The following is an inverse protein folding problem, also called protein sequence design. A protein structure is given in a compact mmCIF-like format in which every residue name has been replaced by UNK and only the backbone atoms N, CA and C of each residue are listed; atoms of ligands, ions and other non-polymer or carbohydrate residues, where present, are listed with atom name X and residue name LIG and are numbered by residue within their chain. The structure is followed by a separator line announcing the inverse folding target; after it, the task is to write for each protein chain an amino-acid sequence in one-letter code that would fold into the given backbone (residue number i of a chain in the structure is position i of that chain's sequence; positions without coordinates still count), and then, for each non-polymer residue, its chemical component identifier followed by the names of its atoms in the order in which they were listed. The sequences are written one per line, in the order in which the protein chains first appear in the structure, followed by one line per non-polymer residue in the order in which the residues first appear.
data_IF_453800883013
#
_entry.id   IF_453800883013
#
_cell.length_a   1.000
_cell.length_b   1.000
_cell.length_c   1.000
_cell.angle_alpha   90.00
_cell.angle_beta   90.00
_cell.angle_gamma   90.00
#
_symmetry.space_group_name_H-M   'P 1'
#
loop_
_entity.id
_entity.type
_entity.pdbx_description
1 polymer ?
#
# COMPACT_ATOMS: atom_id res chain seq x y z
N UNK A 1 -15.88 25.70 12.00
CA UNK A 1 -15.67 24.96 11.23
C UNK A 1 -14.87 23.69 11.06
N UNK A 2 -14.82 22.32 10.29
CA UNK A 2 -13.95 21.67 10.90
C UNK A 2 -12.27 22.04 10.92
N UNK A 3 -11.98 21.40 11.32
CA UNK A 3 -10.19 22.43 11.76
C UNK A 3 -9.70 22.11 9.98
N UNK A 4 -10.01 20.75 9.18
CA UNK A 4 -10.07 20.80 8.18
C UNK A 4 -9.84 22.22 6.99
N UNK A 5 -11.07 22.45 6.97
CA UNK A 5 -11.80 23.21 6.30
C UNK A 5 -11.50 24.65 6.61
N UNK A 6 -10.90 24.85 8.11
CA UNK A 6 -10.18 26.05 8.32
C UNK A 6 -8.92 26.26 7.68
N UNK A 7 -7.94 25.34 7.68
CA UNK A 7 -6.63 24.87 7.12
C UNK A 7 -6.62 25.38 5.79
N UNK A 8 -7.44 24.65 5.11
CA UNK A 8 -7.78 24.93 3.60
C UNK A 8 -8.07 26.57 3.15
N UNK A 9 -9.07 27.07 3.96
CA UNK A 9 -9.44 28.55 4.45
C UNK A 9 -8.31 29.41 4.68
N UNK A 10 -7.52 28.88 5.11
CA UNK A 10 -6.04 29.76 5.42
C UNK A 10 -4.94 29.94 4.49
N UNK A 11 -4.72 28.32 3.23
CA UNK A 11 -4.03 28.69 2.32
C UNK A 11 -4.60 28.92 1.88
N UNK A 12 -6.42 28.73 1.23
CA UNK A 12 -6.66 29.36 -0.06
C UNK A 12 -6.80 31.17 -0.18
N UNK A 13 -7.64 31.32 0.89
CA UNK A 13 -8.05 33.06 0.92
C UNK A 13 -6.60 33.79 1.67
N UNK A 14 -5.79 33.40 2.44
CA UNK A 14 -4.83 34.12 2.94
C UNK A 14 -3.43 33.96 2.22
N UNK A 15 -2.59 32.63 2.39
CA UNK A 15 -1.30 32.30 1.51
C UNK A 15 -1.50 32.47 0.01
N UNK A 16 -2.94 32.10 -0.41
CA UNK A 16 -3.19 32.72 -2.18
C UNK A 16 -2.69 30.89 -2.53
N UNK A 17 -2.72 29.93 -1.81
CA UNK A 17 -2.06 28.73 -2.43
C UNK A 17 -3.00 27.52 -2.65
N UNK A 18 -2.94 26.77 -3.57
CA UNK A 18 -4.24 26.11 -4.03
C UNK A 18 -3.84 24.18 -3.53
N UNK A 19 -5.34 24.45 -2.24
CA UNK A 19 -5.16 22.97 -2.10
C UNK A 19 -5.68 21.82 -3.62
N UNK A 20 -5.23 21.59 -4.11
CA UNK A 20 -5.71 20.85 -4.92
C UNK A 20 -5.80 19.07 -4.17
N UNK A 21 -5.07 18.52 -3.12
CA UNK A 21 -5.54 16.82 -2.39
C UNK A 21 -5.26 17.32 -1.15
N UNK A 22 -5.49 16.28 -0.50
CA UNK A 22 -5.20 15.71 0.75
C UNK A 22 -5.20 14.22 1.16
N UNK A 23 -3.95 14.37 1.78
CA UNK A 23 -3.37 12.85 1.75
C UNK A 23 -3.58 12.67 3.20
N UNK A 24 -3.79 11.03 3.66
CA UNK A 24 -4.34 10.68 4.80
C UNK A 24 -4.06 9.12 5.40
N UNK A 25 -4.00 8.64 6.64
CA UNK A 25 -3.41 7.82 6.45
C UNK A 25 -4.49 6.62 6.52
N UNK A 26 -5.01 5.26 6.35
CA UNK A 26 -5.96 4.31 6.66
C UNK A 26 -6.03 4.67 7.86
N UNK A 27 -6.43 5.47 8.79
CA UNK A 27 -7.51 4.84 9.84
C UNK A 27 -8.81 5.21 9.77
N UNK A 28 -9.54 4.57 10.96
CA UNK A 28 -10.86 4.47 10.85
C UNK A 28 -11.79 6.05 10.53
N UNK A 29 -11.16 7.06 11.69
CA UNK A 29 -11.90 8.02 11.66
C UNK A 29 -11.36 9.03 10.13
N UNK A 30 -10.03 8.76 9.61
CA UNK A 30 -9.66 9.41 8.47
C UNK A 30 -10.74 8.85 6.94
N UNK A 31 -11.24 7.19 7.14
CA UNK A 31 -11.92 6.69 5.77
C UNK A 31 -13.93 7.47 6.23
N UNK A 32 -13.65 7.85 7.77
CA UNK A 32 -15.07 8.00 7.90
C UNK A 32 -15.12 9.54 7.25
N UNK A 33 -13.89 10.47 7.40
CA UNK A 33 -13.98 11.84 7.34
C UNK A 33 -14.11 11.39 5.14
N UNK A 34 -13.64 10.97 5.13
CA UNK A 34 -13.58 11.14 3.06
C UNK A 34 -15.27 10.64 2.51
N UNK A 35 -15.98 9.74 3.69
CA UNK A 35 -17.60 9.63 3.36
C UNK A 35 -18.18 10.65 3.33
N UNK A 36 -18.16 11.64 4.52
CA UNK A 36 -18.76 12.56 5.19
C UNK A 36 -18.74 13.51 4.02
N UNK A 37 -17.64 13.79 3.27
CA UNK A 37 -17.76 14.83 1.93
C UNK A 37 -18.03 14.10 0.41
N UNK A 38 -19.03 12.81 0.94
CA UNK A 38 -19.86 12.52 -0.15
C UNK A 38 -21.21 13.91 -0.14
N UNK A 39 -21.22 14.48 0.79
CA UNK A 39 -22.86 15.75 0.71
C UNK A 39 -22.09 16.82 -0.42
N UNK A 40 -20.96 16.97 -0.54
CA UNK A 40 -20.27 17.65 -1.23
C UNK A 40 -19.41 17.27 -2.66
N UNK A 41 -19.44 16.27 -3.09
CA UNK A 41 -19.42 15.21 -4.27
C UNK A 41 -20.76 15.43 -5.88
N UNK A 42 -20.72 16.83 -6.43
CA UNK A 42 -21.41 17.12 -7.22
C UNK A 42 -21.75 15.60 -8.50
N UNK A 43 -20.87 14.34 -8.72
CA UNK A 43 -20.62 13.59 -9.33
C UNK A 43 -19.99 11.88 -9.04
N UNK A 44 -20.94 12.11 -8.30
CA UNK A 44 -20.36 10.76 -6.93
C UNK A 44 -20.97 9.33 -7.84
N UNK A 45 -20.27 8.74 -8.79
CA UNK A 45 -20.58 7.91 -9.48
C UNK A 45 -20.66 6.73 -8.85
N UNK A 46 -19.55 6.30 -7.44
CA UNK A 46 -19.52 5.53 -6.88
C UNK A 46 -19.36 5.25 -5.53
N UNK A 47 -19.88 3.81 -4.64
CA UNK A 47 -19.58 3.84 -3.34
C UNK A 47 -18.32 4.35 -2.41
N UNK A 48 -17.73 4.77 -3.37
CA UNK A 48 -15.95 5.67 -2.57
C UNK A 48 -16.35 7.23 -3.06
N UNK A 49 -16.34 8.07 -1.92
CA UNK A 49 -15.29 9.07 -1.83
C UNK A 49 -14.13 9.30 -2.23
N UNK A 50 -14.07 9.83 -3.01
CA UNK A 50 -12.31 10.27 -3.59
C UNK A 50 -12.19 11.53 -3.69
N UNK A 51 -13.14 12.67 -3.85
CA UNK A 51 -13.05 14.03 -3.53
C UNK A 51 -14.42 14.86 -3.47
N UNK A 52 -14.10 16.03 -3.24
CA UNK A 52 -15.28 17.09 -3.18
C UNK A 52 -15.01 18.28 -4.06
N UNK A 53 -15.96 19.19 -3.87
CA UNK A 53 -16.41 20.72 -4.31
C UNK A 53 -15.06 21.23 -2.88
N UNK A 54 -13.95 22.11 -3.23
CA UNK A 54 -13.48 23.04 -2.32
C UNK A 54 -14.79 24.10 -2.27
N UNK A 55 -14.86 24.59 -0.82
CA UNK A 55 -15.54 25.72 -0.27
C UNK A 55 -15.12 26.69 -0.68
N UNK A 56 -14.01 26.35 -1.13
CA UNK A 56 -13.01 28.29 -0.97
C UNK A 56 -12.84 28.15 -1.88
N UNK A 57 -12.96 27.49 -3.43
CA UNK A 57 -12.80 27.51 -4.66
C UNK A 57 -13.67 27.01 -5.64
N UNK A 58 -15.22 26.98 -5.65
CA UNK A 58 -15.81 26.13 -5.65
C UNK A 58 -15.55 25.44 -7.68
N UNK A 59 -14.91 26.42 -8.32
CA UNK A 59 -14.18 25.74 -9.69
C UNK A 59 -13.84 24.33 -10.01
N UNK A 60 -12.90 23.87 -8.69
CA UNK A 60 -12.43 22.90 -8.38
C UNK A 60 -12.99 21.71 -7.52
N UNK A 61 -11.96 20.83 -7.95
CA UNK A 61 -12.21 19.59 -6.59
C UNK A 61 -11.02 19.78 -6.07
N UNK A 62 -11.40 19.29 -4.68
CA UNK A 62 -10.08 18.52 -3.73
C UNK A 62 -10.12 17.25 -3.66
N UNK A 63 -9.48 16.41 -3.81
CA UNK A 63 -8.93 15.06 -3.73
C UNK A 63 -8.51 14.42 -2.81
N UNK A 64 -9.00 13.36 -2.60
CA UNK A 64 -8.28 12.69 -1.18
C UNK A 64 -7.83 11.37 -2.18
N UNK A 65 -6.50 11.13 -1.25
CA UNK A 65 -6.10 10.05 -1.17
C UNK A 65 -5.66 9.49 0.11
N UNK A 66 -4.94 8.36 0.31
CA UNK A 66 -4.58 7.16 1.20
C UNK A 66 -3.36 7.05 0.74
N UNK A 67 -2.50 7.45 1.67
CA UNK A 67 -1.05 7.45 1.94
C UNK A 67 -0.65 5.54 1.19
N UNK A 68 0.03 5.53 0.21
CA UNK A 68 0.68 4.23 -0.53
C UNK A 68 1.20 3.70 0.31
N UNK A 69 2.45 4.22 1.49
CA UNK A 69 3.37 3.55 2.50
C UNK A 69 2.33 2.36 3.22
N UNK A 70 1.30 3.13 3.85
CA UNK A 70 0.48 2.56 4.85
C UNK A 70 -0.40 1.78 4.04
N UNK A 71 -1.03 1.80 3.02
CA UNK A 71 -1.61 0.72 2.13
C UNK A 71 -1.05 -0.43 2.20
N UNK A 72 0.69 -0.39 1.63
CA UNK A 72 1.10 -1.55 1.14
C UNK A 72 1.32 -2.64 3.21
N UNK A 73 1.74 -2.03 3.90
CA UNK A 73 1.83 -2.54 5.25
C UNK A 73 0.64 -3.07 5.96
N UNK A 74 -0.44 -2.38 5.37
CA UNK A 74 -1.89 -3.02 5.52
C UNK A 74 -2.14 -4.00 4.68
N UNK A 75 -2.13 -4.03 3.62
CA UNK A 75 -2.14 -5.45 2.66
C UNK A 75 -1.39 -6.44 3.29
N UNK A 76 -0.03 -6.10 3.66
CA UNK A 76 1.00 -7.31 4.04
C UNK A 76 0.27 -7.81 5.52
N UNK A 77 -0.11 -7.09 6.13
CA UNK A 77 -0.48 -7.01 7.56
C UNK A 77 -1.94 -8.25 7.69
N UNK A 78 -2.87 -8.22 6.58
CA UNK A 78 -4.09 -8.61 6.22
C UNK A 78 -4.48 -9.93 5.53
N UNK A 79 -2.72 -9.98 4.99
CA UNK A 79 -2.03 -11.12 4.05
C UNK A 79 -1.57 -12.00 5.25
N UNK A 80 -0.94 -11.75 6.21
CA UNK A 80 -0.49 -12.01 7.56
C UNK A 80 -1.57 -12.79 8.31
N UNK A 81 -2.50 -12.61 8.62
CA UNK A 81 -4.26 -12.76 8.94
C UNK A 81 -4.64 -13.99 8.34
N UNK A 82 -4.40 -13.64 6.73
CA UNK A 82 -4.87 -14.61 6.02
C UNK A 82 -4.18 -16.31 6.11
N UNK A 83 -5.19 -17.18 7.24
CA UNK A 83 -4.80 -18.50 7.42
C UNK A 83 -3.45 -18.69 8.27
N UNK A 84 -2.33 -17.28 8.53
CA UNK A 84 -1.56 -17.58 9.68
C UNK A 84 -1.92 -16.30 10.71
N UNK A 85 -0.80 -16.22 11.84
CA UNK A 85 -1.08 -15.29 12.92
C UNK A 85 -2.44 -15.28 13.96
N UNK A 86 -3.32 -14.71 14.25
CA UNK A 86 -4.86 -14.73 14.71
C UNK A 86 -5.62 -15.55 13.56
N UNK A 87 -5.18 -15.88 12.19
CA UNK A 87 -6.50 -16.26 11.45
C UNK A 87 -8.05 -15.45 11.20
N UNK A 88 -7.90 -13.64 11.57
CA UNK A 88 -8.97 -13.32 11.81
C UNK A 88 -9.17 -12.89 10.24
N UNK A 89 -8.89 -13.18 9.25
CA UNK A 89 -8.89 -12.76 7.72
C UNK A 89 -9.57 -14.50 6.75
N UNK A 90 -10.05 -14.33 5.81
CA UNK A 90 -9.87 -14.95 4.87
C UNK A 90 -10.16 -13.94 3.25
N UNK A 91 -9.02 -13.67 3.11
CA UNK A 91 -8.57 -13.09 1.31
C UNK A 91 -8.43 -14.20 -0.01
N UNK A 92 -9.05 -13.30 -0.33
CA UNK A 92 -9.72 -13.76 -1.96
C UNK A 92 -9.24 -13.02 -3.00
N UNK A 93 -8.59 -13.68 -4.25
CA UNK A 93 -8.53 -12.48 -5.75
C UNK A 93 -9.06 -13.70 -6.86
N UNK A 94 -10.26 -13.02 -7.22
CA UNK A 94 -10.51 -14.02 -8.11
C UNK A 94 -11.00 -15.21 -8.19
N UNK A 95 -11.59 -15.70 -7.08
CA UNK A 95 -11.90 -17.24 -6.85
C UNK A 95 -10.39 -17.83 -6.26
N UNK A 96 -9.43 -17.21 -5.73
CA UNK A 96 -7.92 -18.21 -5.39
C UNK A 96 -7.67 -17.32 -4.15
N UNK A 97 -7.71 -18.43 -3.12
CA UNK A 97 -7.55 -17.80 -1.47
C UNK A 97 -6.16 -17.06 -1.30
N UNK A 98 -5.89 -16.28 -0.91
CA UNK A 98 -4.74 -15.95 -0.46
C UNK A 98 -4.08 -16.19 0.66
N UNK A 99 -3.13 -16.61 1.31
CA UNK A 99 -2.10 -17.63 1.82
C UNK A 99 -0.80 -17.40 2.74
N UNK A 100 -0.82 -16.74 3.81
CA UNK A 100 0.71 -16.12 3.96
C UNK A 100 1.75 -17.36 4.17
N UNK A 101 0.88 -18.92 4.68
CA UNK A 101 1.89 -20.01 4.55
C UNK A 101 2.65 -19.77 2.70
N UNK A 102 2.15 -19.97 1.94
CA UNK A 102 2.88 -19.51 0.62
C UNK A 102 4.20 -18.39 0.37
N UNK A 103 4.64 -17.70 1.66
CA UNK A 103 5.31 -16.53 1.75
C UNK A 103 6.17 -17.44 2.74
N UNK A 104 5.92 -17.96 3.64
CA UNK A 104 6.92 -18.52 4.98
C UNK A 104 7.78 -20.05 3.75
N UNK A 105 6.73 -20.41 3.33
CA UNK A 105 7.19 -21.82 2.52
C UNK A 105 8.64 -21.19 1.74
N UNK A 106 8.60 -20.25 1.68
CA UNK A 106 10.08 -19.85 0.34
C UNK A 106 10.99 -19.85 1.21
N UNK A 107 10.82 -19.15 2.22
CA UNK A 107 12.19 -18.66 3.40
C UNK A 107 12.42 -20.06 4.49
N UNK A 108 11.31 -20.41 4.56
CA UNK A 108 11.98 -22.02 5.51
C UNK A 108 12.22 -23.05 4.47
N UNK A 109 12.00 -23.58 3.25
CA UNK A 109 12.57 -24.20 2.47
C UNK A 109 14.05 -23.38 2.16
N UNK A 110 14.37 -22.38 1.96
CA UNK A 110 15.93 -21.76 1.48
C UNK A 110 16.38 -21.63 2.88
N UNK A 111 16.07 -21.98 4.04
CA UNK A 111 16.59 -22.14 5.26
C UNK A 111 17.13 -23.29 5.51
N UNK A 112 16.44 -24.61 5.38
CA UNK A 112 16.56 -25.96 4.94
C UNK A 112 17.79 -26.34 4.18
N UNK A 113 17.46 -25.70 2.65
CA UNK A 113 18.74 -26.23 1.73
C UNK A 113 19.62 -25.15 1.88
N UNK A 114 19.90 -24.17 2.83
CA UNK A 114 20.95 -23.09 2.49
C UNK A 114 21.20 -22.64 1.08
N UNK A 115 20.39 -22.63 -0.01
CA UNK A 115 20.83 -21.71 -0.94
C UNK A 115 19.40 -20.87 -1.09
N UNK A 116 19.80 -19.41 -1.17
CA UNK A 116 18.89 -17.96 -0.89
C UNK A 116 18.47 -17.62 -2.57
N UNK A 117 17.32 -17.99 -2.92
CA UNK A 117 16.61 -17.43 -4.54
C UNK A 117 16.48 -16.07 -4.52
N UNK A 118 15.51 -15.94 -3.02
CA UNK A 118 15.32 -14.02 -2.69
C UNK A 118 16.56 -13.86 -2.00
N UNK A 119 17.09 -13.40 -1.82
CA UNK A 119 18.43 -13.12 -0.37
C UNK A 119 18.13 -12.34 0.54
N UNK A 120 16.93 -11.20 -0.37
CA UNK A 120 16.30 -9.97 0.80
C UNK A 120 15.49 -10.82 1.46
N UNK A 121 14.74 -11.93 1.12
CA UNK A 121 13.60 -12.42 2.00
C UNK A 121 14.35 -13.31 3.23
N UNK A 122 14.04 -12.56 4.67
CA UNK A 122 14.50 -13.20 5.70
C UNK A 122 13.32 -13.46 6.63
N UNK A 123 14.16 -14.24 7.78
CA UNK A 123 12.97 -14.58 8.73
C UNK A 123 12.06 -13.33 9.30
N UNK A 124 12.44 -11.98 9.32
CA UNK A 124 12.04 -10.94 9.80
C UNK A 124 10.72 -10.61 9.02
N UNK A 125 10.96 -11.00 7.71
CA UNK A 125 9.89 -10.77 7.04
C UNK A 125 8.72 -11.30 7.21
N UNK A 126 8.92 -13.08 7.70
CA UNK A 126 7.46 -13.74 7.73
C UNK A 126 7.37 -14.02 9.42
N UNK A 127 8.29 -13.00 10.06
CA UNK A 127 7.64 -13.23 11.59
C UNK A 127 7.38 -11.91 11.80
N UNK A 128 6.33 -11.96 12.29
CA UNK A 128 5.93 -10.43 12.54
C UNK A 128 6.01 -9.78 14.00
N UNK A 129 6.53 -9.01 14.20
CA UNK A 129 6.97 -8.65 15.40
C UNK A 129 6.46 -6.88 15.36
N UNK A 130 6.35 -6.29 16.45
CA UNK A 130 5.90 -4.59 16.65
C UNK A 130 6.92 -3.80 15.64
N UNK A 131 7.82 -3.81 15.63
CA UNK A 131 9.04 -3.85 14.59
C UNK A 131 9.05 -3.84 13.26
N UNK A 132 8.23 -5.05 12.61
CA UNK A 132 7.96 -5.36 11.53
C UNK A 132 6.91 -5.39 10.67
N UNK A 133 5.53 -5.23 11.41
CA UNK A 133 4.36 -4.52 11.30
C UNK A 133 4.32 -3.28 10.57
N UNK A 134 5.32 -2.50 11.46
CA UNK A 134 5.32 -1.30 10.81
C UNK A 134 6.45 -0.62 9.57
N UNK A 135 7.48 -1.67 9.63
CA UNK A 135 8.51 -1.33 8.90
C UNK A 135 7.89 -1.33 6.96
N UNK A 136 8.00 -0.61 6.28
CA UNK A 136 7.21 -0.44 4.95
C UNK A 136 8.57 -1.16 3.98
N UNK A 137 9.30 -1.00 4.38
CA UNK A 137 10.88 -1.56 3.46
C UNK A 137 10.23 -3.39 3.18
N UNK A 138 10.28 -3.93 4.45
CA UNK A 138 9.71 -5.39 4.72
C UNK A 138 8.34 -5.24 4.37
N UNK A 139 7.50 -4.96 4.16
CA UNK A 139 5.98 -5.40 3.49
C UNK A 139 6.07 -4.80 2.28
N UNK A 140 6.75 -3.88 1.32
CA UNK A 140 7.15 -4.22 -0.03
C UNK A 140 8.20 -5.15 -0.34
N UNK A 141 9.17 -5.81 0.43
CA UNK A 141 9.96 -6.86 0.04
C UNK A 141 8.60 -8.19 -0.16
N UNK A 142 8.00 -8.23 1.08
CA UNK A 142 7.37 -8.96 0.75
C UNK A 142 5.81 -9.35 -0.60
N UNK A 143 5.89 -8.12 -0.70
CA UNK A 143 4.74 -7.67 -1.62
C UNK A 143 5.37 -7.63 -3.54
N UNK A 144 6.36 -8.29 -3.70
CA UNK A 144 7.37 -8.05 -4.56
C UNK A 144 6.90 -8.45 -5.91
N UNK A 145 7.17 -8.18 -6.92
CA UNK A 145 7.38 -9.23 -8.20
C UNK A 145 8.37 -10.28 -8.35
N UNK A 146 9.11 -9.97 -7.33
CA UNK A 146 10.41 -11.73 -7.67
C UNK A 146 10.21 -12.65 -6.56
N UNK A 147 9.23 -12.19 -5.17
CA UNK A 147 8.15 -12.92 -4.77
C UNK A 147 6.78 -13.86 -5.51
N UNK A 148 6.13 -13.32 -6.59
CA UNK A 148 5.25 -13.33 -7.32
C UNK A 148 5.88 -14.40 -8.78
N UNK A 149 7.26 -14.19 -8.79
CA UNK A 149 7.91 -15.23 -10.02
C UNK A 149 8.12 -16.46 -9.58
N UNK A 150 8.58 -16.61 -7.74
CA UNK A 150 9.29 -17.63 -7.23
C UNK A 150 7.96 -17.90 -7.10
N UNK A 151 6.56 -17.83 -6.25
CA UNK A 151 5.32 -18.55 -6.32
C UNK A 151 5.09 -19.13 -7.42
N UNK A 152 5.36 -18.67 -8.72
CA UNK A 152 4.73 -18.81 -9.96
C UNK A 152 5.85 -19.91 -10.93
N UNK A 153 7.15 -19.92 -10.28
CA UNK A 153 8.00 -20.74 -11.04
C UNK A 153 8.45 -22.04 -10.33
N UNK A 154 8.30 -22.10 -9.00
CA UNK A 154 9.01 -22.85 -8.27
C UNK A 154 8.10 -23.62 -7.02
N UNK A 155 6.79 -22.98 -6.86
CA UNK A 155 5.50 -23.32 -5.93
C UNK A 155 4.46 -23.44 -6.93
N UNK A 156 3.94 -24.09 -7.99
CA UNK A 156 2.92 -24.06 -8.55
C UNK A 156 1.63 -24.25 -7.77
N UNK A 157 1.51 -24.92 -7.07
CA UNK A 157 0.65 -25.74 -6.41
C UNK A 157 -0.02 -24.31 -5.34
N UNK A 158 -1.27 -23.96 -5.91
CA UNK A 158 -2.41 -23.10 -5.09
C UNK A 158 -1.60 -21.60 -4.85
N UNK A 159 -0.57 -21.07 -4.71
CA UNK A 159 -0.18 -20.01 -4.83
C UNK A 159 -0.57 -19.03 -6.19
N UNK A 160 -1.15 -19.52 -7.04
CA UNK A 160 -1.84 -18.12 -8.17
C UNK A 160 -2.36 -16.77 -7.73
N UNK A 161 -2.98 -17.26 -6.32
CA UNK A 161 -3.51 -16.51 -6.03
C UNK A 161 -2.72 -15.28 -5.49
N UNK A 162 -1.98 -15.79 -4.83
CA UNK A 162 -0.83 -14.86 -3.69
C UNK A 162 -0.09 -14.27 -4.70
N UNK A 163 0.48 -15.27 -5.96
CA UNK A 163 1.52 -14.59 -6.35
C UNK A 163 1.11 -13.35 -7.19
N UNK A 164 -0.41 -13.69 -7.94
CA UNK A 164 -0.53 -12.30 -8.54
C UNK A 164 -1.28 -11.11 -7.61
N UNK A 165 -1.58 -10.83 -6.35
CA UNK A 165 -1.82 -10.49 -5.34
C UNK A 165 -0.05 -9.78 -4.82
N UNK A 166 0.56 -9.88 -5.10
CA UNK A 166 2.06 -9.77 -4.84
C UNK A 166 2.55 -9.07 -5.63
N UNK A 167 2.56 -9.08 -7.17
CA UNK A 167 2.72 -8.82 -8.54
C UNK A 167 1.60 -7.58 -8.77
N UNK A 168 0.20 -7.54 -8.78
CA UNK A 168 -0.76 -5.92 -7.95
C UNK A 168 -0.36 -5.50 -7.57
N UNK A 169 0.02 -5.55 -6.18
CA UNK A 169 0.85 -4.49 -4.97
C UNK A 169 2.04 -4.03 -5.36
N UNK A 170 2.93 -4.58 -5.87
CA UNK A 170 4.50 -3.95 -6.37
C UNK A 170 3.98 -3.02 -7.26
N UNK A 171 3.23 -3.51 -8.96
CA UNK A 171 2.94 -2.13 -9.59
C UNK A 171 2.11 -1.09 -9.15
N UNK A 172 0.96 -1.41 -7.59
CA UNK A 172 0.67 -0.22 -7.50
C UNK A 172 1.40 0.44 -6.68
N UNK A 173 2.47 0.17 -6.39
CA UNK A 173 3.32 0.84 -5.09
C UNK A 173 4.29 1.68 -6.03
N UNK A 174 4.42 0.63 -7.19
CA UNK A 174 5.91 1.56 -7.93
C UNK A 174 5.05 2.42 -8.50
N UNK A 175 4.27 2.67 -9.51
CA UNK A 175 3.33 3.75 -9.66
C UNK A 175 2.99 5.22 -8.92
N UNK A 176 3.01 4.65 -7.80
CA UNK A 176 2.78 5.83 -6.38
C UNK A 176 3.85 5.97 -5.69
N UNK A 177 4.77 5.74 -5.95
CA UNK A 177 6.25 6.29 -5.40
C UNK A 177 7.28 6.49 -6.21
N UNK A 178 7.25 6.72 -7.74
CA UNK A 178 7.59 7.04 -8.88
C UNK A 178 8.21 8.88 -7.96
N UNK A 179 9.60 9.23 -8.35
CA UNK A 179 9.77 10.71 -8.05
C UNK A 179 9.56 11.48 -9.34
N UNK A 180 10.10 10.82 -10.38
CA UNK A 180 9.83 11.74 -11.81
C UNK A 180 9.56 10.85 -12.85
N UNK A 181 9.03 10.90 -14.43
CA UNK A 181 8.62 10.58 -15.17
C UNK A 181 9.65 9.61 -15.74
N UNK A 182 11.04 9.89 -15.94
CA UNK A 182 12.18 9.22 -16.43
C UNK A 182 12.60 8.27 -15.24
N UNK A 183 12.23 8.08 -14.05
CA UNK A 183 12.71 7.33 -13.04
C UNK A 183 11.31 5.89 -13.44
N UNK A 184 10.24 6.17 -13.64
CA UNK A 184 9.18 5.58 -13.83
C UNK A 184 9.78 4.58 -15.14
N UNK A 185 9.95 4.95 -16.17
CA UNK A 185 10.73 4.27 -17.06
C UNK A 185 12.07 3.56 -16.59
N UNK A 186 12.85 4.33 -15.85
CA UNK A 186 14.33 3.66 -15.98
C UNK A 186 14.77 2.73 -14.85
N UNK A 187 14.32 3.26 -13.53
CA UNK A 187 14.75 2.57 -12.64
C UNK A 187 13.97 0.78 -12.05
N UNK A 188 13.99 -0.16 -11.96
CA UNK A 188 13.43 -0.93 -11.56
C UNK A 188 13.23 -0.43 -9.65
N UNK A 189 12.19 -0.59 -8.65
CA UNK A 189 11.75 -0.17 -7.85
C UNK A 189 13.24 0.02 -6.61
N UNK A 190 13.48 1.27 -6.17
CA UNK A 190 13.97 1.68 -5.17
C UNK A 190 14.52 0.72 -3.99
N UNK A 191 13.63 0.14 -3.55
CA UNK A 191 13.55 -1.13 -1.98
C UNK A 191 14.47 -2.41 -2.77
N UNK A 192 14.71 -2.37 -4.82
CA UNK A 192 15.63 -3.33 -4.99
C UNK A 192 16.40 -3.09 -4.96
N UNK A 193 17.20 -1.75 -4.51
CA UNK A 193 18.33 -2.05 -4.67
C UNK A 193 19.73 -0.49 -4.36
N UNK A 194 19.02 0.06 -2.92
CA UNK A 194 19.81 0.61 -2.34
C UNK A 194 19.73 1.11 -1.07
N UNK A 195 20.05 1.28 0.51
CA UNK A 195 19.87 1.28 1.40
C UNK A 195 19.89 3.24 2.15
N UNK A 196 19.23 3.90 1.21
CA UNK A 196 18.96 5.18 1.62
C UNK A 196 17.24 5.80 1.59
N UNK A 197 16.62 5.22 2.82
CA UNK A 197 15.23 6.14 2.74
C UNK A 197 15.69 7.35 3.40
N UNK A 198 14.83 8.40 2.88
CA UNK A 198 14.84 9.58 3.30
C UNK A 198 13.22 9.89 3.51
N UNK A 199 13.40 9.29 4.73
CA UNK A 199 11.69 9.49 4.89
C UNK A 199 11.88 10.91 5.46
N UNK A 200 10.77 11.43 4.77
CA UNK A 200 10.05 12.67 4.71
C UNK A 200 8.25 12.35 5.32
N UNK A 201 8.92 12.18 6.96
CA UNK A 201 7.31 12.06 7.53
C UNK A 201 7.46 13.69 7.72
N UNK A 202 6.07 14.15 7.85
CA UNK A 202 5.41 15.14 8.82
C UNK A 202 3.97 14.50 8.96
#
# INVERSE_FOLDING_TARGET
MPTFWEAVGVLELTCKLYVIAAVSDGAAPNRKFYRMHSMFDDKLDCNVVHRCINIYAPERYLWFFADAPHLIKTARNCLYHSGDGRGTRSLWNDGQQLIWYHITRIVNDEMKNGLKIIPKLTQDHIKLSAYSVMNVRLAAQVLSSSVSNILKNYYPDDTNGTAKFCEMLDSFFDCLNVRNSSEGIMKPNHFYYHTRMLMTSV
#
